data_IF_385703034332
#
_entry.id   IF_385703034332
#
_cell.length_a   1.000
_cell.length_b   1.000
_cell.length_c   1.000
_cell.angle_alpha   90.00
_cell.angle_beta   90.00
_cell.angle_gamma   90.00
#
_symmetry.space_group_name_H-M   'P 1'
#
loop_
_entity.id
_entity.type
_entity.pdbx_description
1 polymer ?
#
# COMPACT_ATOMS: atom_id res chain seq x y z
N UNK A 1 -11.37 5.62 3.05
CA UNK A 1 -10.92 6.40 2.42
C UNK A 1 -9.74 6.02 1.06
N UNK A 2 -10.21 6.62 0.52
CA UNK A 2 -8.60 6.37 -0.95
C UNK A 2 -7.77 7.70 -0.79
N UNK A 3 -8.03 8.11 0.21
CA UNK A 3 -6.81 9.77 0.11
C UNK A 3 -6.25 9.44 1.42
N UNK A 4 -4.63 9.12 1.43
CA UNK A 4 -3.91 9.49 2.44
C UNK A 4 -3.63 10.99 2.73
N UNK A 5 -4.53 11.31 3.63
CA UNK A 5 -5.39 12.72 3.86
C UNK A 5 -3.73 13.73 3.49
N UNK A 6 -3.31 13.58 2.26
CA UNK A 6 -2.17 14.26 1.24
C UNK A 6 -3.16 14.79 0.44
N UNK A 7 -3.54 16.39 0.61
CA UNK A 7 -4.41 17.33 -0.45
C UNK A 7 -4.17 17.19 -2.01
N UNK A 8 -2.87 17.18 -2.11
CA UNK A 8 -2.39 16.41 -3.66
C UNK A 8 -3.08 15.26 -4.40
N UNK A 9 -3.08 14.27 -3.43
CA UNK A 9 -3.91 13.22 -3.78
C UNK A 9 -5.78 13.09 -3.99
N UNK A 10 -6.01 14.46 -3.44
CA UNK A 10 -7.57 14.43 -3.48
C UNK A 10 -7.87 15.29 -4.70
N UNK A 11 -6.66 16.38 -5.08
CA UNK A 11 -6.76 16.94 -6.17
C UNK A 11 -6.74 16.04 -7.52
N UNK A 12 -5.82 15.23 -7.55
CA UNK A 12 -5.19 14.21 -8.35
C UNK A 12 -6.65 13.39 -8.96
N UNK A 13 -7.30 12.78 -7.51
CA UNK A 13 -8.61 11.89 -7.94
C UNK A 13 -9.71 12.55 -8.34
N UNK A 14 -10.12 13.80 -7.78
CA UNK A 14 -11.03 14.84 -8.42
C UNK A 14 -10.69 15.15 -9.82
N UNK A 15 -9.43 15.55 -10.40
CA UNK A 15 -9.17 15.62 -11.57
C UNK A 15 -9.81 14.51 -12.74
N UNK A 16 -8.81 13.27 -12.42
CA UNK A 16 -8.99 12.18 -12.80
C UNK A 16 -10.17 11.50 -13.37
N UNK A 17 -11.38 12.14 -12.13
CA UNK A 17 -12.79 11.36 -12.16
C UNK A 17 -13.60 12.36 -13.06
N UNK A 18 -12.96 13.92 -13.15
CA UNK A 18 -13.48 15.02 -13.66
C UNK A 18 -13.45 14.83 -15.52
N UNK A 19 -12.25 14.35 -15.94
CA UNK A 19 -11.86 13.95 -17.39
C UNK A 19 -12.55 12.73 -17.65
N UNK A 20 -12.53 11.26 -16.51
CA UNK A 20 -13.14 10.84 -17.15
C UNK A 20 -15.18 10.93 -17.53
N UNK A 21 -15.39 12.00 -16.60
CA UNK A 21 -16.86 11.67 -16.87
C UNK A 21 -17.38 13.39 -18.26
N UNK A 22 -16.20 14.05 -18.29
CA UNK A 22 -15.84 14.62 -19.89
C UNK A 22 -15.84 13.58 -20.90
N UNK A 23 -15.14 13.22 -20.87
CA UNK A 23 -14.85 11.88 -21.89
C UNK A 23 -16.41 10.86 -21.94
N UNK A 24 -17.20 10.81 -21.12
CA UNK A 24 -18.47 10.15 -21.57
C UNK A 24 -19.46 11.22 -21.80
N UNK A 25 -19.23 12.19 -22.00
CA UNK A 25 -20.03 13.47 -21.89
C UNK A 25 -20.90 13.20 -21.23
N UNK A 26 -20.95 13.18 -19.43
CA UNK A 26 -21.95 12.56 -19.21
C UNK A 26 -21.81 14.79 -18.64
N UNK A 27 -22.96 15.06 -17.90
CA UNK A 27 -23.39 16.48 -16.81
C UNK A 27 -23.15 15.88 -15.59
N UNK A 28 -22.59 14.75 -14.88
CA UNK A 28 -22.66 14.85 -13.59
C UNK A 28 -22.14 13.49 -13.32
N UNK A 29 -20.94 13.86 -12.38
CA UNK A 29 -20.19 12.83 -12.13
C UNK A 29 -21.02 11.94 -11.29
N UNK A 30 -20.91 10.34 -11.81
CA UNK A 30 -20.98 9.18 -11.13
C UNK A 30 -20.07 8.67 -10.63
N UNK A 31 -20.81 7.25 -9.84
CA UNK A 31 -19.99 6.12 -9.65
C UNK A 31 -19.33 5.50 -10.64
N UNK A 32 -19.74 5.83 -12.08
CA UNK A 32 -19.11 4.34 -13.03
C UNK A 32 -17.90 5.77 -13.44
N UNK A 33 -17.59 6.64 -12.81
CA UNK A 33 -16.56 7.19 -13.73
C UNK A 33 -15.41 6.96 -12.54
N UNK A 34 -16.18 6.99 -11.24
CA UNK A 34 -14.80 6.93 -10.49
C UNK A 34 -14.40 5.03 -10.79
N UNK A 35 -14.96 4.22 -10.88
CA UNK A 35 -14.93 2.60 -11.19
C UNK A 35 -14.13 2.69 -12.30
N UNK A 36 -14.06 3.16 -12.91
CA UNK A 36 -13.11 3.48 -14.60
C UNK A 36 -11.90 3.62 -14.02
N UNK A 37 -11.42 4.63 -13.34
CA UNK A 37 -10.64 5.54 -13.38
C UNK A 37 -10.05 4.54 -12.05
N UNK A 38 -10.33 3.61 -10.96
CA UNK A 38 -10.13 3.26 -9.90
C UNK A 38 -8.29 2.68 -9.92
N UNK A 39 -8.67 1.60 -10.98
CA UNK A 39 -7.28 0.73 -11.46
C UNK A 39 -6.01 2.15 -11.27
N UNK A 40 -6.09 2.74 -12.79
CA UNK A 40 -5.02 3.54 -12.80
C UNK A 40 -4.96 4.54 -12.07
N UNK A 41 -5.33 4.81 -11.31
CA UNK A 41 -5.37 5.76 -9.89
C UNK A 41 -4.50 5.04 -8.84
N UNK A 42 -4.91 4.16 -9.20
CA UNK A 42 -3.96 2.84 -7.87
C UNK A 42 -2.97 2.51 -8.20
N UNK A 43 -2.48 2.35 -9.39
CA UNK A 43 -0.91 2.58 -9.99
C UNK A 43 -0.60 3.47 -10.28
N UNK A 44 -0.89 4.90 -10.38
CA UNK A 44 -0.17 5.63 -10.03
C UNK A 44 0.28 5.96 -9.03
N UNK A 45 -0.82 5.62 -7.54
CA UNK A 45 -0.35 5.97 -6.36
C UNK A 45 0.84 5.13 -6.08
N UNK A 46 1.05 3.52 -7.02
CA UNK A 46 1.72 2.84 -5.87
C UNK A 46 3.24 3.90 -6.31
N UNK A 47 3.29 3.89 -8.20
CA UNK A 47 4.44 4.29 -8.66
C UNK A 47 5.10 5.84 -7.84
N UNK A 48 4.36 6.36 -7.11
CA UNK A 48 4.29 7.59 -6.21
C UNK A 48 5.00 7.25 -5.39
N UNK A 49 4.82 5.91 -4.92
CA UNK A 49 4.85 5.73 -3.17
C UNK A 49 6.26 4.65 -3.72
N UNK A 50 6.42 4.11 -4.50
CA UNK A 50 7.96 3.61 -4.70
C UNK A 50 8.83 4.42 -5.11
N UNK A 51 8.77 5.74 -6.04
CA UNK A 51 9.65 6.90 -6.41
C UNK A 51 10.08 7.63 -5.41
N UNK A 52 8.88 7.31 -4.32
CA UNK A 52 9.16 8.47 -2.93
C UNK A 52 10.51 7.66 -2.06
N UNK A 53 10.30 6.35 -1.69
CA UNK A 53 11.06 5.80 -0.94
C UNK A 53 11.94 4.69 -1.62
N UNK A 54 12.38 4.72 -2.85
CA UNK A 54 13.39 3.63 -3.47
C UNK A 54 14.86 3.51 -2.79
N UNK A 55 15.05 4.86 -2.55
CA UNK A 55 16.30 5.08 -1.86
C UNK A 55 16.32 4.03 -0.68
N UNK A 56 15.56 4.63 0.19
CA UNK A 56 15.39 3.93 1.56
C UNK A 56 14.99 2.20 1.42
N UNK A 57 14.70 1.43 0.46
CA UNK A 57 14.52 0.27 0.44
C UNK A 57 13.88 -0.13 -1.37
N UNK A 58 15.47 -0.38 -1.93
CA UNK A 58 15.09 -0.45 -3.32
C UNK A 58 14.90 -1.26 -3.70
N UNK A 59 14.33 -2.48 -3.18
CA UNK A 59 13.21 -3.84 -3.55
C UNK A 59 12.13 -3.56 -3.50
N UNK A 60 11.40 -2.08 -2.64
CA UNK A 60 10.40 -1.72 -2.53
C UNK A 60 8.92 -2.13 -3.23
N UNK A 61 9.00 -1.64 -5.05
CA UNK A 61 7.78 -2.23 -5.73
C UNK A 61 8.24 -3.53 -5.74
N UNK A 62 8.85 -4.41 -5.80
CA UNK A 62 8.46 -6.28 -5.66
C UNK A 62 8.12 -6.92 -3.95
N UNK A 63 8.59 -6.03 -3.30
CA UNK A 63 8.15 -6.54 -1.91
C UNK A 63 6.13 -5.70 -2.07
N UNK A 64 5.96 -4.46 -2.35
CA UNK A 64 4.98 -4.36 -2.50
C UNK A 64 3.79 -4.99 -3.45
N UNK A 65 4.08 -5.18 -4.60
CA UNK A 65 4.03 -6.51 -5.72
C UNK A 65 3.26 -7.90 -4.74
N UNK A 66 4.25 -8.21 -4.47
CA UNK A 66 4.07 -9.60 -3.47
C UNK A 66 3.36 -9.29 -2.14
N UNK A 67 3.31 -8.30 -1.89
CA UNK A 67 1.80 -8.21 -0.38
C UNK A 67 0.68 -8.12 -1.31
N UNK A 68 0.39 -8.62 -2.82
CA UNK A 68 -0.30 -9.09 -3.29
C UNK A 68 -1.50 -10.46 -2.83
N UNK A 69 -3.12 -9.97 -2.67
CA UNK A 69 -3.62 -11.45 -1.62
C UNK A 69 -3.11 -12.42 -2.64
N UNK A 70 -2.72 -13.92 -2.63
CA UNK A 70 -2.45 -14.61 -3.17
C UNK A 70 -3.87 -15.74 -3.85
N UNK A 71 -3.82 -16.09 -4.37
CA UNK A 71 -4.83 -17.16 -5.16
C UNK A 71 -6.16 -17.74 -3.73
N UNK A 72 -5.55 -18.20 -2.53
CA UNK A 72 -5.97 -19.18 -1.72
C UNK A 72 -6.15 -17.66 -0.73
N UNK A 73 -5.71 -16.84 -0.49
CA UNK A 73 -6.28 -15.34 0.46
C UNK A 73 -7.98 -15.18 -0.34
N UNK A 74 -7.99 -14.67 -1.50
CA UNK A 74 -8.33 -14.36 -2.63
C UNK A 74 -10.28 -15.83 -2.22
N UNK A 75 -9.66 -16.64 -2.66
CA UNK A 75 -10.90 -17.62 -2.16
C UNK A 75 -11.41 -17.42 -0.23
N UNK A 76 -10.54 -17.41 0.16
CA UNK A 76 -10.71 -17.95 1.77
C UNK A 76 -11.08 -16.53 2.68
N UNK A 77 -11.06 -15.31 1.73
CA UNK A 77 -11.26 -13.76 2.75
C UNK A 77 -12.09 -12.95 1.57
N UNK A 78 -12.72 -13.40 0.91
CA UNK A 78 -13.79 -12.38 -0.01
C UNK A 78 -13.51 -11.06 0.52
N UNK A 79 -14.28 -10.88 1.23
CA UNK A 79 -14.75 -9.17 1.70
C UNK A 79 -13.37 -8.30 2.35
N UNK A 80 -12.11 -9.21 3.09
CA UNK A 80 -11.48 -8.82 3.64
C UNK A 80 -9.77 -9.29 3.55
N UNK A 81 -10.13 -9.60 1.95
CA UNK A 81 -8.90 -10.59 2.11
C UNK A 81 -7.12 -9.42 1.41
N UNK A 82 -7.74 -7.89 1.86
CA UNK A 82 -6.58 -7.23 2.33
C UNK A 82 -6.44 -6.96 3.74
N UNK A 83 -6.96 -7.72 4.56
CA UNK A 83 -6.61 -7.87 5.85
C UNK A 83 -6.28 -8.48 6.19
N UNK A 84 -5.20 -8.28 7.69
CA UNK A 84 -4.53 -9.01 8.18
C UNK A 84 -4.41 -8.58 9.87
N UNK A 85 -4.04 -10.34 10.29
CA UNK A 85 -3.84 -9.93 11.73
C UNK A 85 -1.94 -9.68 11.42
N UNK A 86 -1.94 -9.33 13.14
CA UNK A 86 -0.44 -9.27 12.72
C UNK A 86 0.40 -10.64 12.88
N UNK A 87 0.06 -11.70 13.25
CA UNK A 87 0.54 -12.61 13.05
C UNK A 87 0.66 -13.05 11.88
N UNK A 88 -0.50 -12.95 11.01
CA UNK A 88 -0.27 -13.15 9.25
C UNK A 88 0.28 -11.97 8.35
N UNK A 89 0.73 -11.01 9.05
CA UNK A 89 0.99 -10.31 7.88
C UNK A 89 2.54 -10.54 8.17
N UNK A 90 2.96 -10.47 9.54
CA UNK A 90 4.56 -10.90 10.09
C UNK A 90 4.82 -11.98 9.18
N UNK A 91 4.15 -13.28 8.92
CA UNK A 91 4.30 -14.48 8.44
C UNK A 91 4.53 -14.43 6.63
N UNK A 92 3.20 -13.49 6.12
CA UNK A 92 3.72 -12.92 5.02
C UNK A 92 4.72 -12.55 4.44
N UNK A 93 5.49 -11.56 5.30
CA UNK A 93 6.71 -10.75 5.33
C UNK A 93 7.79 -11.76 5.13
N UNK A 94 7.67 -12.85 6.29
CA UNK A 94 8.12 -13.97 6.38
C UNK A 94 8.61 -14.40 4.99
N UNK A 95 7.66 -15.07 4.64
CA UNK A 95 7.60 -15.60 3.17
C UNK A 95 8.02 -15.09 2.05
N UNK A 96 7.96 -13.79 1.81
CA UNK A 96 8.29 -12.86 0.70
C UNK A 96 9.96 -12.76 0.89
N UNK A 97 10.30 -12.60 2.06
CA UNK A 97 12.06 -12.48 2.84
C UNK A 97 12.45 -13.76 2.12
N UNK A 98 11.95 -15.40 2.47
CA UNK A 98 12.82 -16.67 1.90
C UNK A 98 12.80 -16.49 0.67
N UNK A 99 12.56 -15.31 -0.45
CA UNK A 99 12.68 -15.58 -1.40
C UNK A 99 13.41 -14.19 -2.54
N UNK A 100 13.52 -13.78 -1.09
CA UNK A 100 13.83 -11.68 -1.59
C UNK A 100 15.07 -11.21 -0.39
N UNK A 101 16.38 -11.07 -0.43
CA UNK A 101 17.17 -10.84 0.41
C UNK A 101 16.72 -8.75 0.27
N UNK A 102 16.17 -8.80 1.30
CA UNK A 102 15.15 -6.92 1.44
C UNK A 102 16.41 -6.54 2.63
N UNK A 103 16.77 -5.21 1.91
CA UNK A 103 17.65 -4.14 2.97
C UNK A 103 16.68 -2.60 3.25
N UNK A 104 17.03 -2.16 4.31
CA UNK A 104 16.16 -1.09 4.72
C UNK A 104 17.39 0.16 4.81
N UNK A 105 17.46 1.04 4.21
CA UNK A 105 18.42 2.44 4.64
C UNK A 105 18.02 2.75 6.16
N UNK A 106 19.65 2.89 7.38
CA UNK A 106 19.41 3.00 7.97
C UNK A 106 20.29 3.82 8.33
N UNK A 107 19.90 5.34 9.01
CA UNK A 107 20.43 6.45 9.18
C UNK A 107 21.46 6.87 10.47
N UNK A 108 21.64 5.68 11.28
CA UNK A 108 22.63 5.33 12.24
C UNK A 108 23.92 5.03 11.89
N UNK A 109 23.98 3.81 10.48
CA UNK A 109 25.02 3.52 9.62
C UNK A 109 25.34 4.28 8.58
N UNK A 110 24.43 5.18 8.00
CA UNK A 110 24.52 5.72 6.51
C UNK A 110 24.58 4.73 5.26
N UNK A 111 23.77 3.47 5.69
CA UNK A 111 23.80 2.61 4.38
C UNK A 111 22.73 1.44 4.29
N UNK A 112 22.40 0.92 3.36
CA UNK A 112 21.34 -0.38 3.36
C UNK A 112 21.97 -1.39 4.74
N UNK A 113 21.01 -1.91 5.53
CA UNK A 113 21.02 -2.84 6.18
C UNK A 113 20.30 -4.12 5.99
N UNK A 114 20.84 -5.29 5.89
CA UNK A 114 19.46 -6.78 6.27
C UNK A 114 18.09 -6.32 7.43
N UNK A 115 17.43 -5.79 6.56
CA UNK A 115 16.05 -5.91 7.65
C UNK A 115 15.53 -7.21 7.96
N UNK A 116 14.73 -7.20 9.12
CA UNK A 116 13.87 -8.26 9.32
C UNK A 116 12.56 -7.79 9.13
N UNK A 117 11.60 -9.13 9.47
CA UNK A 117 10.08 -9.00 9.19
C UNK A 117 9.34 -8.10 9.98
N UNK A 118 9.69 -7.73 11.06
CA UNK A 118 9.06 -6.63 11.91
C UNK A 118 9.81 -5.29 11.71
N UNK A 119 11.24 -4.79 10.98
CA UNK A 119 11.06 -3.83 10.41
C UNK A 119 10.63 -3.23 9.18
N UNK A 120 10.61 -4.55 8.24
CA UNK A 120 9.68 -4.24 6.95
C UNK A 120 8.12 -4.10 7.13
N UNK A 121 7.73 -4.44 8.26
CA UNK A 121 6.07 -4.74 8.59
C UNK A 121 5.83 -2.76 9.00
N UNK A 122 6.88 -2.45 10.05
CA UNK A 122 7.06 -0.80 10.71
C UNK A 122 7.09 -0.16 9.50
N UNK A 123 8.05 -0.33 8.54
CA UNK A 123 8.40 0.53 7.56
C UNK A 123 7.08 0.48 6.32
N UNK A 124 6.53 -0.51 6.07
CA UNK A 124 5.17 -0.67 5.24
C UNK A 124 4.08 0.33 5.94
N UNK A 125 4.18 0.08 7.39
CA UNK A 125 3.23 1.34 8.27
C UNK A 125 3.49 2.80 8.00
N UNK A 126 4.89 3.05 8.04
CA UNK A 126 5.85 4.13 8.28
C UNK A 126 5.50 5.04 6.26
N UNK A 127 5.20 3.97 5.59
CA UNK A 127 5.02 5.12 3.86
C UNK A 127 3.60 5.19 3.94
N UNK A 128 2.79 4.19 5.30
CA UNK A 128 1.60 4.61 4.43
C UNK A 128 0.92 3.27 3.45
N UNK A 129 1.78 2.18 3.27
CA UNK A 129 0.95 0.99 2.22
C UNK A 129 0.01 0.33 3.10
N UNK A 130 0.39 0.35 4.45
CA UNK A 130 -0.44 -0.34 5.50
C UNK A 130 -1.06 0.55 6.66
N UNK A 131 -2.57 0.31 7.04
CA UNK A 131 -3.05 1.30 7.86
C UNK A 131 -3.39 0.05 9.28
N UNK A 132 -3.09 0.56 10.24
CA UNK A 132 -4.02 0.09 11.63
C UNK A 132 -5.44 0.13 11.46
N UNK A 133 -6.35 -1.02 11.66
CA UNK A 133 -7.97 -1.44 11.97
C UNK A 133 -7.89 -1.90 13.02
N UNK A 134 -9.03 -1.38 14.08
CA UNK A 134 -9.72 -1.82 15.22
C UNK A 134 -11.21 -1.37 15.08
N UNK A 135 -11.69 -2.60 15.31
CA UNK A 135 -13.20 -2.22 15.61
C UNK A 135 -13.34 -1.39 16.95
N UNK A 136 -14.12 -0.61 16.88
CA UNK A 136 -14.57 0.12 18.44
C UNK A 136 -15.77 -0.98 19.32
N UNK A 137 -15.99 -0.24 20.32
CA UNK A 137 -16.82 -0.59 20.55
C UNK A 137 -18.50 -0.57 20.10
N UNK A 138 -18.76 0.55 19.36
CA UNK A 138 -20.21 0.33 18.72
C UNK A 138 -20.02 -0.38 17.09
N UNK A 139 -19.00 -1.06 17.10
CA UNK A 139 -18.68 -2.23 15.99
C UNK A 139 -18.10 -1.31 14.93
N UNK A 140 -18.18 -0.01 14.37
CA UNK A 140 -17.54 0.76 13.42
C UNK A 140 -16.08 0.62 13.52
N UNK A 141 -15.58 0.66 11.98
CA UNK A 141 -13.92 0.57 12.09
C UNK A 141 -13.32 1.75 11.96
N UNK A 142 -12.46 1.51 12.95
CA UNK A 142 -11.51 3.11 12.93
C UNK A 142 -9.86 2.65 12.33
N UNK A 143 -9.50 3.93 11.69
CA UNK A 143 -8.34 3.23 11.19
C UNK A 143 -6.90 4.41 11.60
N UNK A 144 -6.39 3.76 12.18
CA UNK A 144 -5.06 4.45 12.77
C UNK A 144 -3.46 4.41 11.96
N UNK A 145 -3.14 5.59 11.49
CA UNK A 145 -2.32 6.26 10.71
C UNK A 145 -0.96 6.24 11.22
N UNK A 146 0.18 5.53 10.54
CA UNK A 146 1.59 6.02 11.38
C UNK A 146 1.85 7.65 12.03
N UNK A 147 1.36 8.52 11.19
CA UNK A 147 1.48 9.84 11.69
C UNK A 147 0.65 9.73 13.11
N UNK A 148 -0.50 9.03 13.37
CA UNK A 148 -1.22 9.17 14.95
C UNK A 148 -0.62 8.19 15.90
N UNK A 149 -0.30 7.34 15.58
CA UNK A 149 0.85 6.50 16.14
C UNK A 149 1.87 5.35 16.00
N UNK A 150 2.65 6.37 15.80
CA UNK A 150 3.96 5.53 15.43
C UNK A 150 5.02 4.76 15.71
N UNK A 151 4.49 4.50 16.49
CA UNK A 151 5.20 2.89 17.80
C UNK A 151 3.78 1.77 17.59
N UNK A 152 2.89 1.88 16.91
CA UNK A 152 1.73 0.94 16.92
C UNK A 152 2.51 -0.62 16.49
N UNK A 153 2.92 -0.69 15.48
CA UNK A 153 3.59 -1.80 14.85
C UNK A 153 5.48 -2.25 15.28
N UNK A 154 5.42 -2.00 16.94
CA UNK A 154 6.60 -2.04 17.24
C UNK A 154 7.11 -3.20 17.59
N UNK A 155 8.39 -4.06 17.49
CA UNK A 155 8.78 -5.29 17.99
C UNK A 155 8.19 -5.40 19.56
N UNK A 156 8.34 -4.36 20.27
CA UNK A 156 8.20 -4.36 21.82
C UNK A 156 6.77 -4.06 22.60
N UNK A 157 5.80 -3.85 21.32
CA UNK A 157 4.66 -3.44 21.45
C UNK A 157 3.58 -4.76 21.68
N UNK A 158 3.39 -5.72 22.24
CA UNK A 158 2.29 -6.97 21.87
C UNK A 158 0.92 -6.90 21.04
N UNK A 159 0.92 -7.36 20.49
CA UNK A 159 -1.08 -7.29 20.06
C UNK A 159 -2.07 -6.80 20.85
N UNK A 160 -2.40 -5.27 20.69
CA UNK A 160 -3.37 -4.80 20.84
C UNK A 160 -4.25 -4.82 19.97
N UNK A 161 -4.53 -5.72 19.61
CA UNK A 161 -6.14 -6.13 18.80
C UNK A 161 -6.70 -5.17 17.74
N UNK A 162 -5.50 -5.16 17.12
CA UNK A 162 -5.44 -4.33 15.91
C UNK A 162 -5.55 -5.16 14.96
N UNK A 163 -6.45 -5.39 13.52
CA UNK A 163 -5.38 -6.07 12.18
C UNK A 163 -5.13 -5.03 11.29
N UNK A 164 -4.36 -5.39 10.37
CA UNK A 164 -3.51 -4.60 9.14
C UNK A 164 -4.31 -4.87 8.04
N UNK A 165 -4.53 -3.34 7.08
CA UNK A 165 -5.07 -3.55 5.69
C UNK A 165 -4.48 -2.97 4.50
N UNK A 166 -4.01 -3.47 3.81
CA UNK A 166 -3.62 -2.99 2.90
C UNK A 166 -4.65 -1.46 2.50
N UNK A 167 -3.65 -0.55 2.84
CA UNK A 167 -4.36 1.04 2.20
C UNK A 167 -5.14 1.17 0.95
N UNK A 168 -6.76 1.48 1.22
CA UNK A 168 -7.37 1.00 -0.32
C UNK A 168 -7.05 1.80 -1.77
N UNK A 169 -5.88 2.92 -1.64
CA UNK A 169 -5.63 3.16 -2.76
C UNK A 169 -4.47 2.54 -3.27
N UNK A 170 -3.99 1.57 -3.32
CA UNK A 170 -2.97 0.61 -3.62
C UNK A 170 -3.82 -0.73 -4.03
N UNK A 171 -5.08 -0.71 -3.91
CA UNK A 171 -5.32 -2.08 -4.08
C UNK A 171 -6.40 -2.44 -5.53
N UNK A 172 -6.25 -1.42 -6.54
CA UNK A 172 -6.35 -1.84 -7.49
C UNK A 172 -5.38 -1.93 -8.51
N UNK A 173 -4.34 -1.35 -8.32
CA UNK A 173 -3.32 -1.76 -8.33
C UNK A 173 -2.77 -3.47 -8.22
N UNK A 174 -3.25 -4.42 -7.14
CA UNK A 174 -2.71 -5.36 -6.56
C UNK A 174 -3.60 -6.66 -7.02
N UNK A 175 -4.82 -5.76 -7.47
CA UNK A 175 -6.19 -7.04 -8.23
C UNK A 175 -5.72 -7.63 -9.23
N UNK A 176 -4.91 -6.89 -10.09
CA UNK A 176 -4.92 -7.23 -11.31
C UNK A 176 -3.02 -7.40 -11.20
N UNK A 177 -2.27 -7.97 -10.34
CA UNK A 177 -0.93 -8.46 -9.73
C UNK A 177 -0.84 -9.63 -10.55
N UNK A 178 -1.19 -10.54 -11.17
CA UNK A 178 -0.91 -12.00 -11.87
C UNK A 178 -0.67 -11.99 -13.44
N UNK A 179 -1.04 -10.82 -13.93
CA UNK A 179 -0.06 -10.52 -15.05
C UNK A 179 1.00 -9.73 -15.78
N UNK A 180 1.98 -10.36 -15.81
CA UNK A 180 3.42 -10.34 -16.43
C UNK A 180 3.65 -9.04 -17.08
N UNK A 181 2.98 -8.30 -16.87
CA UNK A 181 2.76 -6.99 -18.44
C UNK A 181 3.34 -5.50 -16.62
N UNK A 182 4.33 -5.46 -15.47
CA UNK A 182 4.49 -4.64 -14.58
C UNK A 182 5.87 -4.26 -15.28
N UNK A 183 5.69 -3.68 -16.53
CA UNK A 183 7.53 -3.16 -17.42
C UNK A 183 7.24 -1.73 -16.46
N UNK A 184 7.32 -1.23 -15.14
CA UNK A 184 7.83 0.18 -14.61
C UNK A 184 9.02 0.24 -15.80
N UNK A 185 9.06 0.77 -16.54
CA UNK A 185 10.25 1.92 -16.83
C UNK A 185 10.36 2.87 -16.56
N UNK A 186 11.47 2.61 -15.66
CA UNK A 186 11.98 3.68 -14.73
C UNK A 186 12.55 4.43 -16.01
N UNK A 187 12.29 5.78 -16.53
CA UNK A 187 13.07 6.90 -17.36
C UNK A 187 14.20 7.43 -16.58
N UNK A 188 14.74 6.78 -16.41
CA UNK A 188 16.63 7.11 -15.93
C UNK A 188 17.01 8.63 -16.79
N UNK A 189 16.08 9.30 -17.79
CA UNK A 189 16.74 10.13 -18.43
C UNK A 189 15.57 11.54 -17.92
N UNK A 190 17.16 12.16 -17.10
CA UNK A 190 16.67 13.40 -17.09
C UNK A 190 17.39 14.31 -15.67
N UNK A 191 18.76 13.94 -16.21
CA UNK A 191 19.76 14.97 -16.02
C UNK A 191 20.96 14.42 -16.85
N UNK A 192 21.20 15.54 -17.90
CA UNK A 192 22.36 16.16 -18.48
C UNK A 192 22.34 17.69 -18.71
#
# INVERSE_FOLDING_TARGET
>A
SLIRRKPRDMVKLCHSIAEEAYRKKLTVIDSSCFLAILETYSQERLKDLVNEYINQLPKLQDLLIRMAPTQKELQSKSAERYVYSTAELHAKIKNIQQNMNISIYQANCEKLCPADFHQIAHFLYKIGFITGRKRNESGKIERVYYDESPYLLNANVGDRGYSWEIHPAYRGALANGTNDNWEITLNLDDEA
#
